data_IF_974852369420
#
_entry.id   IF_974852369420
#
_cell.length_a   1.000
_cell.length_b   1.000
_cell.length_c   1.000
_cell.angle_alpha   90.00
_cell.angle_beta   90.00
_cell.angle_gamma   90.00
#
_symmetry.space_group_name_H-M   'P 1'
#
loop_
_entity.id
_entity.type
_entity.pdbx_description
1 polymer ?
#
# COMPACT_ATOMS: atom_id res chain seq x y z
N UNK A 1 21.46 -13.83 -6.32
CA UNK A 1 20.75 -12.69 -5.58
C UNK A 1 19.33 -13.60 -5.17
N UNK A 2 18.87 -12.81 -4.05
CA UNK A 2 17.78 -13.86 -3.57
C UNK A 2 16.77 -13.19 -3.48
N UNK A 3 15.73 -13.52 -4.93
CA UNK A 3 14.46 -13.08 -5.14
C UNK A 3 13.51 -12.99 -3.91
N UNK A 4 13.77 -13.77 -2.84
CA UNK A 4 12.73 -13.56 -1.27
C UNK A 4 12.87 -12.38 -0.78
N UNK A 5 13.65 -11.44 -0.55
CA UNK A 5 13.81 -10.36 0.23
C UNK A 5 12.90 -9.42 0.01
N UNK A 6 12.58 -8.89 -1.29
CA UNK A 6 12.13 -8.00 -1.80
C UNK A 6 10.73 -7.62 -1.24
N UNK A 7 9.74 -8.60 -1.50
CA UNK A 7 8.77 -8.89 -0.85
C UNK A 7 8.29 -8.49 0.33
N UNK A 8 8.78 -9.50 1.51
CA UNK A 8 9.17 -9.11 2.47
C UNK A 8 9.63 -7.34 3.33
N UNK A 9 10.13 -7.15 2.32
CA UNK A 9 10.73 -6.06 2.83
C UNK A 9 9.64 -4.54 2.86
N UNK A 10 8.92 -4.53 1.42
CA UNK A 10 7.89 -4.16 0.82
C UNK A 10 6.55 -3.85 1.71
N UNK A 11 6.35 -5.08 2.24
CA UNK A 11 4.97 -5.32 2.79
C UNK A 11 5.21 -4.68 4.26
N UNK A 12 6.33 -4.38 5.07
CA UNK A 12 6.71 -3.96 6.50
C UNK A 12 6.34 -2.56 6.15
N UNK A 13 6.68 -1.83 4.92
CA UNK A 13 6.59 -0.57 4.52
C UNK A 13 5.30 -0.12 4.62
N UNK A 14 4.45 -1.19 3.83
CA UNK A 14 2.63 -0.53 3.80
C UNK A 14 1.73 -0.83 5.27
N UNK A 15 2.61 -1.55 5.62
CA UNK A 15 2.24 -2.00 7.35
C UNK A 15 2.31 -0.74 8.07
N UNK A 16 3.65 -0.21 8.09
CA UNK A 16 3.70 0.58 8.71
C UNK A 16 2.95 1.85 8.36
N UNK A 17 2.63 2.59 7.27
CA UNK A 17 2.00 3.16 6.45
C UNK A 17 0.64 3.19 7.30
N UNK A 18 -0.04 1.96 6.88
CA UNK A 18 -1.33 1.63 7.61
C UNK A 18 -1.82 1.84 9.19
N UNK A 19 -1.07 1.35 9.77
CA UNK A 19 -1.39 1.81 11.11
C UNK A 19 -0.68 3.20 11.85
N UNK A 20 -0.14 4.01 10.73
CA UNK A 20 0.04 5.59 10.97
C UNK A 20 -0.90 5.89 10.46
N UNK A 21 -1.89 5.64 9.35
CA UNK A 21 -2.71 6.62 9.68
C UNK A 21 -3.77 6.77 10.44
N UNK A 22 -3.61 6.78 11.99
CA UNK A 22 -4.12 7.35 12.64
C UNK A 22 -2.63 7.86 13.45
N UNK A 23 -2.36 8.48 14.67
CA UNK A 23 -1.34 8.86 15.14
C UNK A 23 -1.17 7.89 16.22
N UNK A 24 0.53 7.53 16.40
CA UNK A 24 0.47 6.75 17.33
C UNK A 24 1.72 6.96 17.83
N UNK A 25 1.84 6.39 19.40
CA UNK A 25 3.54 6.80 19.60
C UNK A 25 4.28 5.61 19.61
N UNK A 26 5.65 5.71 19.69
CA UNK A 26 6.38 4.84 19.23
C UNK A 26 6.30 3.39 19.77
N UNK A 27 6.07 3.39 21.73
CA UNK A 27 5.67 2.03 21.93
C UNK A 27 4.50 1.07 21.22
N UNK A 28 3.39 2.27 20.65
CA UNK A 28 2.18 1.48 20.05
C UNK A 28 2.58 0.97 18.79
N UNK A 29 3.94 1.47 18.02
CA UNK A 29 4.19 0.98 16.69
C UNK A 29 4.43 -0.56 17.08
N UNK A 30 5.64 -0.21 18.50
CA UNK A 30 6.18 -1.30 18.74
C UNK A 30 5.80 -2.73 19.32
N UNK A 31 4.36 -2.63 20.31
CA UNK A 31 3.37 -3.20 20.50
C UNK A 31 2.96 -4.22 18.85
N UNK A 32 2.19 -3.20 18.40
CA UNK A 32 1.98 -3.54 17.08
C UNK A 32 2.79 -4.60 16.02
N UNK A 33 4.01 -3.96 16.17
CA UNK A 33 4.97 -5.13 15.31
C UNK A 33 5.51 -6.51 15.76
N UNK A 34 5.49 -6.25 17.30
CA UNK A 34 5.74 -7.53 17.76
C UNK A 34 4.46 -8.74 17.60
N UNK A 35 3.33 -8.22 17.28
CA UNK A 35 1.96 -9.07 17.07
C UNK A 35 1.47 -9.30 15.63
N UNK A 36 2.37 -8.57 14.40
CA UNK A 36 2.58 -8.42 12.96
C UNK A 36 3.17 -9.85 12.82
N UNK A 37 2.39 -10.40 11.72
CA UNK A 37 2.61 -12.07 11.16
C UNK A 37 3.60 -11.56 9.97
N UNK A 38 4.22 -10.14 9.64
CA UNK A 38 5.11 -9.88 9.04
C UNK A 38 6.78 -9.72 9.75
N UNK A 39 6.40 -9.85 10.72
CA UNK A 39 7.63 -10.18 11.99
C UNK A 39 8.43 -11.29 11.99
N UNK A 40 9.28 -11.40 10.86
CA UNK A 40 10.15 -13.10 10.95
C UNK A 40 10.37 -13.49 12.25
N UNK A 41 11.00 -12.73 13.30
CA UNK A 41 11.44 -12.61 14.24
C UNK A 41 10.92 -12.92 15.81
N UNK A 42 9.73 -13.57 15.34
CA UNK A 42 8.73 -13.97 16.42
C UNK A 42 8.73 -12.93 17.75
N UNK A 43 8.15 -11.44 18.01
CA UNK A 43 8.25 -10.97 18.51
C UNK A 43 9.20 -9.89 19.04
N UNK A 44 10.49 -10.00 18.35
CA UNK A 44 11.82 -9.03 18.49
C UNK A 44 10.83 -7.74 18.58
N UNK A 45 11.37 -6.77 19.15
CA UNK A 45 10.76 -5.10 19.03
C UNK A 45 11.21 -4.43 17.96
N UNK A 46 10.58 -3.81 17.38
CA UNK A 46 10.92 -2.25 16.48
C UNK A 46 11.76 -1.95 17.40
N UNK A 47 13.55 -1.84 17.00
CA UNK A 47 14.29 -0.26 17.55
C UNK A 47 13.97 0.88 16.87
N UNK A 48 14.53 1.75 17.33
CA UNK A 48 14.28 3.47 16.76
C UNK A 48 15.16 3.28 15.85
N UNK A 49 16.53 2.92 15.96
CA UNK A 49 16.89 3.16 14.11
C UNK A 49 16.38 2.73 13.03
N UNK A 50 15.75 1.41 13.70
CA UNK A 50 15.51 0.71 12.10
C UNK A 50 13.71 1.34 11.79
N UNK A 51 12.62 1.69 12.65
CA UNK A 51 11.95 2.67 12.58
C UNK A 51 12.15 3.76 11.97
N UNK A 52 13.55 4.99 12.19
CA UNK A 52 13.78 5.78 11.57
C UNK A 52 14.11 5.57 9.83
N UNK A 53 14.90 4.36 9.52
CA UNK A 53 15.11 4.03 8.62
C UNK A 53 13.97 3.77 7.40
N UNK A 54 13.45 2.97 8.16
CA UNK A 54 11.79 2.39 7.73
C UNK A 54 10.94 4.07 7.36
N UNK A 55 10.94 4.96 8.11
CA UNK A 55 10.78 5.91 7.96
C UNK A 55 10.94 6.99 6.48
N UNK A 56 11.97 6.95 6.37
CA UNK A 56 12.92 7.50 5.35
C UNK A 56 13.14 6.98 3.63
N UNK A 57 13.02 5.70 4.00
CA UNK A 57 12.62 4.66 2.95
C UNK A 57 11.22 5.28 2.52
N UNK A 58 10.34 5.05 3.22
CA UNK A 58 8.72 5.18 2.98
C UNK A 58 8.80 6.65 2.23
N UNK A 59 9.58 7.58 2.81
CA UNK A 59 9.47 8.78 2.35
C UNK A 59 10.09 8.74 0.95
N UNK A 60 11.19 7.98 0.58
CA UNK A 60 12.28 7.91 -0.76
C UNK A 60 11.42 7.22 -1.90
N UNK A 61 11.26 6.21 -1.06
CA UNK A 61 10.07 5.16 -2.27
C UNK A 61 8.69 5.80 -2.74
N UNK A 62 7.76 6.27 -1.75
CA UNK A 62 6.74 6.30 -1.83
C UNK A 62 6.29 7.62 -1.58
N UNK A 63 6.98 8.62 -1.58
CA UNK A 63 6.99 10.03 -1.22
C UNK A 63 5.75 10.06 0.05
N UNK A 64 5.69 9.56 1.12
CA UNK A 64 4.77 9.45 2.03
C UNK A 64 5.09 9.89 3.17
N UNK A 65 5.21 11.14 3.64
CA UNK A 65 5.88 11.67 4.81
C UNK A 65 5.23 11.48 6.41
N UNK A 66 5.67 11.17 6.71
CA UNK A 66 5.47 10.73 8.16
C UNK A 66 6.06 11.97 9.55
N UNK A 67 4.70 12.82 9.74
CA UNK A 67 5.26 13.57 10.60
C UNK A 67 5.17 13.36 11.99
N UNK A 68 5.61 13.91 12.81
CA UNK A 68 5.74 13.69 14.27
C UNK A 68 5.28 15.06 15.08
N UNK A 69 4.66 14.67 15.53
CA UNK A 69 4.04 15.84 16.65
C UNK A 69 4.28 15.01 18.30
N UNK A 70 4.92 16.13 19.15
CA UNK A 70 4.77 16.27 20.79
C UNK A 70 3.98 16.67 21.43
N UNK A 71 3.48 15.90 22.17
CA UNK A 71 2.69 16.28 23.12
C UNK A 71 2.93 15.71 24.63
N UNK A 72 3.86 17.12 25.40
CA UNK A 72 4.17 16.56 25.89
C UNK A 72 5.54 16.06 26.40
N UNK A 73 5.55 14.68 27.05
CA UNK A 73 7.27 14.13 26.83
C UNK A 73 6.78 13.06 25.87
N UNK A 74 6.12 12.48 25.46
CA UNK A 74 5.80 11.50 24.15
C UNK A 74 5.38 12.56 22.70
N UNK A 75 6.40 11.72 21.84
CA UNK A 75 6.20 12.08 20.31
C UNK A 75 5.12 11.14 19.84
N UNK A 76 4.44 11.78 18.94
CA UNK A 76 3.17 10.66 18.12
C UNK A 76 3.82 10.67 16.39
N UNK A 77 3.30 9.73 16.04
CA UNK A 77 3.64 9.85 14.57
C UNK A 77 2.67 9.21 13.44
N UNK A 78 2.17 10.08 12.68
CA UNK A 78 1.15 9.96 11.52
C UNK A 78 1.44 10.22 10.37
N UNK A 79 0.91 9.58 9.54
CA UNK A 79 1.16 9.63 7.45
C UNK A 79 0.44 11.75 7.87
N UNK A 80 1.45 12.28 6.84
CA UNK A 80 0.45 13.14 6.53
C UNK A 80 0.12 13.06 5.08
N UNK A 81 -1.42 13.51 5.53
CA UNK A 81 -2.30 13.41 4.29
C UNK A 81 -2.15 15.25 3.46
N UNK A 82 -2.08 14.87 2.60
CA UNK A 82 -1.82 16.30 1.79
C UNK A 82 -2.69 15.63 0.36
N UNK A 83 -3.25 17.41 0.43
CA UNK A 83 -4.21 17.28 -0.54
C UNK A 83 -3.83 16.89 -1.97
N UNK A 84 -4.97 16.27 -2.56
CA UNK A 84 -4.83 16.10 -3.79
C UNK A 84 -4.15 15.16 -5.16
N UNK A 85 -3.00 15.26 -4.30
CA UNK A 85 -1.98 14.75 -5.77
C UNK A 85 -1.50 13.28 -5.07
N UNK A 86 -2.16 12.83 -3.78
CA UNK A 86 -1.50 11.13 -3.62
C UNK A 86 -2.59 10.37 -3.80
N UNK A 87 -3.81 10.82 -4.80
CA UNK A 87 -4.99 9.72 -4.55
C UNK A 87 -4.57 8.56 -5.26
N UNK A 88 -3.65 8.55 -6.81
CA UNK A 88 -2.94 7.56 -7.05
C UNK A 88 -2.34 6.75 -5.95
N UNK A 89 -1.58 7.29 -5.12
CA UNK A 89 -0.78 6.64 -4.38
C UNK A 89 -1.57 5.91 -3.47
N UNK A 90 -2.27 6.94 -2.78
CA UNK A 90 -3.43 6.41 -1.43
C UNK A 90 -3.53 4.85 -1.62
N UNK A 91 -4.36 4.86 -3.45
CA UNK A 91 -5.17 4.13 -4.02
C UNK A 91 -3.93 2.53 -3.55
N UNK A 92 -3.08 2.89 -4.55
CA UNK A 92 -1.99 1.82 -5.01
C UNK A 92 -1.81 1.18 -3.61
N UNK A 93 -1.28 2.03 -2.49
CA UNK A 93 -1.20 1.82 -1.27
C UNK A 93 -1.59 0.84 -0.09
N UNK A 94 -3.39 1.03 -0.76
CA UNK A 94 -4.70 0.47 -0.33
C UNK A 94 -5.11 -0.87 -0.82
N UNK A 95 -4.62 -1.31 -2.05
CA UNK A 95 -4.62 -2.29 -2.96
C UNK A 95 -3.83 -2.82 -2.82
N UNK A 96 -2.45 -2.82 -2.44
CA UNK A 96 -1.39 -3.99 -1.70
C UNK A 96 -1.64 -4.02 -0.39
N UNK A 97 -2.23 -3.14 0.49
CA UNK A 97 -2.55 -3.39 1.79
C UNK A 97 -3.68 -4.38 1.77
N UNK A 98 -4.74 -4.31 0.93
CA UNK A 98 -5.83 -5.49 0.35
C UNK A 98 -5.07 -6.71 -0.21
N UNK A 99 -4.41 -6.68 -0.80
CA UNK A 99 -3.73 -8.08 -1.42
C UNK A 99 -2.98 -8.72 -0.16
N UNK A 100 -1.96 -8.20 0.55
CA UNK A 100 -1.68 -8.49 1.74
C UNK A 100 -2.08 -9.70 2.68
N UNK A 101 -3.26 -8.93 3.19
CA UNK A 101 -4.65 -9.11 3.88
C UNK A 101 -4.90 -10.74 3.81
N UNK A 102 -5.14 -10.97 2.28
CA UNK A 102 -5.82 -12.15 1.91
C UNK A 102 -4.88 -12.85 1.61
N UNK A 103 -3.84 -12.46 1.43
CA UNK A 103 -2.67 -13.72 1.28
C UNK A 103 -2.49 -14.03 2.64
N UNK A 104 -2.29 -13.04 3.52
CA UNK A 104 -2.11 -13.62 4.79
C UNK A 104 -3.18 -14.48 5.63
N UNK A 105 -4.29 -14.63 5.32
CA UNK A 105 -5.73 -15.10 5.60
C UNK A 105 -6.03 -16.61 4.34
N UNK A 106 -4.93 -16.71 4.00
CA UNK A 106 -5.55 -17.92 2.63
C UNK A 106 -6.00 -19.04 3.14
N UNK A 107 -5.88 -19.78 4.13
CA UNK A 107 -6.84 -20.36 4.86
C UNK A 107 -8.62 -20.35 4.93
N UNK A 108 -9.05 -18.88 4.47
CA UNK A 108 -10.13 -18.66 4.47
C UNK A 108 -10.63 -18.14 3.16
N UNK A 109 -9.80 -18.58 2.19
CA UNK A 109 -10.13 -18.04 0.74
C UNK A 109 -11.41 -18.67 0.42
N UNK A 110 -11.50 -19.78 0.35
CA UNK A 110 -12.97 -20.53 -0.03
C UNK A 110 -14.38 -19.78 0.26
N UNK A 111 -14.14 -18.81 1.43
CA UNK A 111 -15.22 -18.15 1.88
C UNK A 111 -15.06 -16.74 1.55
N UNK A 112 -14.02 -16.36 0.51
CA UNK A 112 -13.99 -15.06 0.52
C UNK A 112 -14.22 -15.17 -1.63
N UNK A 113 -15.58 -14.27 -1.86
CA UNK A 113 -15.87 -14.38 -3.28
C UNK A 113 -15.06 -13.17 -3.91
N UNK A 114 -14.27 -13.39 -4.57
CA UNK A 114 -13.25 -12.48 -5.36
C UNK A 114 -14.05 -12.50 -6.59
N UNK A 115 -14.58 -11.42 -7.06
CA UNK A 115 -15.32 -10.79 -8.43
C UNK A 115 -13.61 -10.38 -9.45
N UNK A 116 -14.04 -11.73 -10.39
CA UNK A 116 -12.83 -11.66 -10.98
C UNK A 116 -13.16 -11.25 -12.22
N UNK A 117 -12.81 -9.76 -11.92
CA UNK A 117 -12.38 -8.62 -13.12
C UNK A 117 -11.07 -8.76 -14.11
N UNK A 118 -10.96 -8.67 -14.93
CA UNK A 118 -10.10 -9.43 -15.79
C UNK A 118 -9.45 -7.61 -15.75
N UNK A 119 -8.27 -7.98 -15.35
CA UNK A 119 -6.93 -7.24 -15.15
C UNK A 119 -6.67 -6.78 -16.58
N UNK A 120 -7.03 -5.35 -16.80
CA UNK A 120 -6.74 -4.61 -18.12
C UNK A 120 -5.25 -4.38 -17.90
N UNK A 121 -4.85 -4.98 -17.55
CA UNK A 121 -3.35 -4.47 -17.39
C UNK A 121 -2.87 -3.94 -18.74
N UNK A 122 -3.04 -4.80 -20.06
CA UNK A 122 -2.76 -4.58 -21.01
C UNK A 122 -3.07 -3.72 -22.08
N UNK A 123 -4.50 -3.24 -21.20
CA UNK A 123 -4.64 -1.90 -21.80
C UNK A 123 -4.53 -0.37 -20.97
N UNK A 124 -4.26 -0.99 -19.75
CA UNK A 124 -3.17 0.31 -18.78
C UNK A 124 -2.05 0.65 -19.76
N UNK A 125 -1.13 -0.04 -20.27
CA UNK A 125 -0.35 0.50 -20.72
C UNK A 125 -0.30 1.63 -21.66
N UNK A 126 -1.47 0.92 -22.74
CA UNK A 126 -1.89 1.60 -23.86
C UNK A 126 -2.24 2.99 -23.47
N UNK A 127 -3.41 3.06 -22.35
CA UNK A 127 -3.85 4.47 -21.91
C UNK A 127 -2.68 5.44 -21.45
N UNK A 128 -1.65 5.04 -20.42
CA UNK A 128 -0.78 5.89 -20.04
C UNK A 128 0.01 6.35 -20.93
N UNK A 129 0.57 5.35 -22.02
CA UNK A 129 1.23 5.71 -23.21
C UNK A 129 0.36 6.98 -24.45
N UNK A 130 -1.00 7.04 -24.24
CA UNK A 130 -1.68 7.45 -25.02
C UNK A 130 -1.65 9.51 -23.84
N UNK A 131 -2.19 8.92 -22.52
CA UNK A 131 -1.93 10.30 -21.50
C UNK A 131 -0.40 11.02 -21.59
N UNK A 132 0.64 10.29 -21.44
CA UNK A 132 1.83 10.96 -21.72
C UNK A 132 2.26 11.84 -23.12
N UNK A 133 1.60 10.91 -24.47
CA UNK A 133 1.66 11.67 -26.08
C UNK A 133 0.92 12.72 -26.19
N UNK A 134 -0.13 12.84 -25.34
CA UNK A 134 -1.43 13.76 -25.53
C UNK A 134 -2.13 13.35 -26.68
N UNK A 135 -2.14 11.44 -27.04
CA UNK A 135 -2.86 10.93 -27.92
C UNK A 135 -4.42 11.58 -28.16
N UNK A 136 -5.19 10.78 -28.34
CA UNK A 136 -6.27 10.26 -28.76
C UNK A 136 -6.54 8.70 -29.16
N UNK A 137 -7.74 7.78 -28.05
CA UNK A 137 -7.71 6.61 -27.58
C UNK A 137 -9.00 6.37 -28.40
N UNK A 138 -9.26 5.04 -28.97
CA UNK A 138 -10.07 4.40 -29.80
C UNK A 138 -10.08 3.27 -29.11
N UNK A 139 -11.70 2.76 -28.52
CA UNK A 139 -11.61 1.65 -27.72
C UNK A 139 -13.39 1.01 -28.47
N UNK A 140 -13.38 -0.10 -28.00
CA UNK A 140 -14.39 -0.89 -28.40
C UNK A 140 -15.11 -1.32 -26.83
N UNK A 141 -15.91 -1.09 -26.65
CA UNK A 141 -16.73 -0.85 -24.92
C UNK A 141 -17.72 -1.85 -25.22
N UNK A 142 -18.04 -3.26 -24.64
CA UNK A 142 -19.13 -4.23 -24.32
C UNK A 142 -19.45 -4.26 -23.19
N UNK A 143 -20.59 -3.54 -22.96
CA UNK A 143 -21.24 -3.29 -21.55
C UNK A 143 -21.93 -5.50 -20.85
N UNK A 144 -22.15 -5.29 -19.77
CA UNK A 144 -22.55 -6.73 -19.21
C UNK A 144 -23.74 -7.19 -19.42
N UNK A 145 -24.63 -5.95 -20.37
CA UNK A 145 -25.95 -6.34 -20.23
C UNK A 145 -26.48 -5.84 -21.44
N UNK A 146 -25.71 -5.19 -22.79
CA UNK A 146 -25.66 -4.19 -23.60
C UNK A 146 -25.23 -4.92 -24.86
N UNK A 147 -25.50 -4.81 -26.07
CA UNK A 147 -24.67 -4.89 -27.41
C UNK A 147 -22.97 -3.58 -27.57
N UNK A 148 -22.19 -4.09 -27.91
CA UNK A 148 -21.15 -3.46 -28.06
C UNK A 148 -21.22 -1.92 -28.35
N UNK A 149 -21.00 -0.87 -27.63
CA UNK A 149 -20.85 0.67 -28.33
C UNK A 149 -19.43 0.57 -28.31
N UNK A 150 -19.09 1.63 -29.80
CA UNK A 150 -18.33 1.92 -29.71
C UNK A 150 -17.81 3.47 -29.59
N UNK A 151 -17.21 3.89 -28.97
CA UNK A 151 -16.55 5.24 -28.58
C UNK A 151 -15.34 5.82 -28.70
#
# INVERSE_FOLDING_TARGET
MNKGETHGTTNKYIWLIEILSQPKTFMQVQELWKKCSLNNNQGQPLDRKTFYNWRQTIFDYYGVKIKTTRAGAESSYQVESGPGRDNVRNWLIGTISVQNKLISNMSIRDRILLEDVPSSGECLDTVLDAIKQNRLISFDYEDYWEEPLTV
#
